data_IF_485486761087
#
_entry.id   IF_485486761087
#
_cell.length_a   1.000
_cell.length_b   1.000
_cell.length_c   1.000
_cell.angle_alpha   90.00
_cell.angle_beta   90.00
_cell.angle_gamma   90.00
#
_symmetry.space_group_name_H-M   'P 1'
#
loop_
_entity.id
_entity.type
_entity.pdbx_description
1 polymer ?
#
# COMPACT_ATOMS: atom_id res chain seq x y z
N UNK A 1 2.68 5.01 -13.74
CA UNK A 1 2.98 4.87 -11.99
C UNK A 1 1.47 4.07 -11.04
N UNK A 2 0.85 3.31 -11.21
CA UNK A 2 -0.64 3.14 -11.01
C UNK A 2 -0.92 3.86 -9.75
N UNK A 3 0.06 4.70 -8.82
CA UNK A 3 -0.98 4.96 -7.42
C UNK A 3 0.29 6.41 -7.63
N UNK A 4 -0.79 7.46 -7.04
CA UNK A 4 -0.41 8.69 -6.77
C UNK A 4 -0.25 8.69 -5.25
N UNK A 5 0.85 8.18 -5.18
CA UNK A 5 1.83 9.22 -4.02
C UNK A 5 2.15 9.96 -3.78
N UNK A 6 1.66 10.87 -3.49
CA UNK A 6 1.92 12.25 -3.29
C UNK A 6 3.19 13.03 -2.10
N UNK A 7 3.74 13.97 -2.12
CA UNK A 7 4.62 14.34 -1.30
C UNK A 7 3.56 15.03 -0.73
N UNK A 8 4.24 14.95 0.79
CA UNK A 8 3.24 15.94 1.92
C UNK A 8 3.70 17.01 2.17
N UNK A 9 2.80 17.96 1.44
CA UNK A 9 2.93 19.61 1.49
C UNK A 9 3.31 20.38 2.29
N UNK A 10 3.31 19.61 3.72
CA UNK A 10 3.73 20.14 5.03
C UNK A 10 4.51 19.05 5.73
N UNK A 11 5.71 19.33 6.64
CA UNK A 11 5.99 18.20 8.22
C UNK A 11 5.22 18.23 9.24
N UNK A 12 3.60 18.86 9.05
CA UNK A 12 3.05 18.93 9.87
C UNK A 12 2.04 17.20 9.32
N UNK A 13 2.01 17.42 8.24
CA UNK A 13 1.09 15.82 7.54
C UNK A 13 2.25 14.45 7.51
N UNK A 14 3.66 14.62 7.48
CA UNK A 14 4.46 13.59 7.72
C UNK A 14 4.43 12.78 9.55
N UNK A 15 4.10 11.61 9.82
CA UNK A 15 4.29 11.37 11.17
C UNK A 15 5.92 11.10 11.51
N UNK A 16 6.03 11.07 12.79
CA UNK A 16 7.33 10.35 13.15
C UNK A 16 7.93 9.56 13.49
N UNK A 17 9.06 9.03 12.61
CA UNK A 17 9.10 7.82 12.78
C UNK A 17 10.15 7.37 14.07
N UNK A 18 10.68 9.29 14.64
CA UNK A 18 11.29 8.68 16.04
C UNK A 18 10.05 8.87 17.20
N UNK A 19 9.18 9.27 17.29
CA UNK A 19 8.25 8.83 18.23
C UNK A 19 7.68 7.61 18.38
N UNK A 20 7.88 6.44 17.41
CA UNK A 20 7.50 5.18 17.37
C UNK A 20 8.79 4.43 17.56
N UNK A 21 10.17 4.41 17.01
CA UNK A 21 11.23 4.30 17.93
C UNK A 21 11.32 4.37 19.14
N UNK A 22 11.34 5.61 19.48
CA UNK A 22 11.55 5.80 21.21
C UNK A 22 10.32 5.20 21.90
N UNK A 23 9.28 4.89 21.18
CA UNK A 23 8.42 4.04 22.15
C UNK A 23 8.96 2.55 22.55
N UNK A 24 8.90 1.96 21.61
CA UNK A 24 9.12 0.34 21.27
C UNK A 24 10.34 -0.37 20.87
N UNK A 25 11.46 0.59 21.22
CA UNK A 25 13.08 0.21 21.29
C UNK A 25 13.41 -0.70 22.68
N UNK A 26 13.79 -1.88 22.41
CA UNK A 26 13.73 -2.91 23.85
C UNK A 26 15.71 -2.44 24.29
N UNK A 27 16.02 -1.68 23.68
CA UNK A 27 17.28 -1.32 23.51
C UNK A 27 18.22 0.21 23.45
N UNK A 28 19.04 0.11 24.04
CA UNK A 28 19.86 1.60 23.99
C UNK A 28 19.85 1.98 22.85
N UNK A 29 19.25 3.34 22.54
CA UNK A 29 19.27 4.04 21.27
C UNK A 29 20.94 3.70 20.72
N UNK A 30 20.70 3.89 19.53
CA UNK A 30 22.15 3.30 18.89
C UNK A 30 21.73 2.46 17.12
N UNK A 31 22.77 2.35 16.32
CA UNK A 31 22.75 1.76 15.17
C UNK A 31 22.12 0.21 15.24
N UNK A 32 22.61 -0.38 16.23
CA UNK A 32 22.58 -1.62 16.42
C UNK A 32 21.15 -2.01 16.80
N UNK A 33 20.01 -0.90 17.19
CA UNK A 33 18.32 -1.05 18.16
C UNK A 33 17.91 -0.96 16.97
N UNK A 34 17.06 -2.18 16.32
CA UNK A 34 15.90 -2.09 15.98
C UNK A 34 14.68 -2.13 16.15
N UNK A 35 13.69 -2.28 15.68
CA UNK A 35 12.22 -2.35 16.33
C UNK A 35 11.47 -3.71 15.56
N UNK A 36 10.38 -3.72 16.03
CA UNK A 36 9.32 -4.79 15.24
C UNK A 36 8.37 -4.30 14.57
N UNK A 37 8.36 -4.08 12.94
CA UNK A 37 6.81 -4.04 12.25
C UNK A 37 5.00 -4.16 13.29
N UNK A 38 5.43 -5.23 13.79
CA UNK A 38 3.89 -5.44 14.61
C UNK A 38 3.84 -4.18 15.55
N UNK A 39 5.26 -4.15 16.57
CA UNK A 39 4.78 -3.44 17.58
C UNK A 39 4.29 -2.11 16.97
N UNK A 40 5.17 -1.48 16.11
CA UNK A 40 5.23 -0.01 15.66
C UNK A 40 3.55 -0.10 15.10
N UNK A 41 2.90 -1.28 14.30
CA UNK A 41 1.10 -0.91 13.84
C UNK A 41 0.62 -0.45 15.28
N UNK A 42 1.00 -1.60 16.47
CA UNK A 42 0.19 -2.01 17.48
C UNK A 42 0.15 -0.43 18.59
N UNK A 43 1.44 0.11 18.21
CA UNK A 43 1.57 1.77 19.01
C UNK A 43 0.29 2.39 18.42
N UNK A 44 0.86 2.61 16.74
CA UNK A 44 0.31 3.37 15.95
C UNK A 44 -1.52 3.68 16.21
N UNK A 45 -1.78 1.80 16.78
CA UNK A 45 -3.47 1.74 16.43
C UNK A 45 -3.82 1.97 17.97
N UNK A 46 -3.34 1.76 19.37
CA UNK A 46 -3.58 1.88 20.54
C UNK A 46 -3.66 3.24 21.26
N UNK A 47 -2.30 3.83 20.80
CA UNK A 47 -1.44 5.20 21.39
C UNK A 47 -1.62 6.17 20.10
N UNK A 48 -1.38 5.85 19.16
CA UNK A 48 -1.39 6.93 17.92
C UNK A 48 -0.03 7.52 17.70
N UNK A 49 0.35 8.16 16.74
CA UNK A 49 1.38 9.07 16.66
C UNK A 49 1.12 10.42 16.40
N UNK A 50 2.38 10.69 16.51
CA UNK A 50 2.66 12.60 16.02
C UNK A 50 3.33 13.22 15.05
N UNK A 51 3.18 14.30 14.39
CA UNK A 51 3.49 14.81 13.73
C UNK A 51 5.45 14.85 13.55
N UNK A 52 5.85 14.54 12.50
CA UNK A 52 7.55 15.64 12.58
C UNK A 52 7.56 16.78 12.91
N UNK A 53 6.55 17.50 12.75
CA UNK A 53 7.39 18.50 13.41
C UNK A 53 7.33 18.66 15.00
N UNK A 54 6.44 17.83 15.49
CA UNK A 54 6.13 17.70 16.89
C UNK A 54 7.48 16.79 17.54
N UNK A 55 7.69 15.84 16.82
CA UNK A 55 9.34 14.87 17.17
C UNK A 55 10.25 14.62 15.88
N UNK A 56 11.09 16.39 15.29
CA UNK A 56 11.72 15.56 14.49
C UNK A 56 12.91 14.26 14.47
N UNK A 57 12.80 13.74 13.19
CA UNK A 57 14.06 12.69 12.92
C UNK A 57 15.61 13.26 13.34
N UNK A 58 16.29 12.76 14.35
CA UNK A 58 17.32 12.70 14.31
C UNK A 58 18.27 11.77 15.24
N UNK A 59 18.88 10.83 14.28
CA UNK A 59 19.98 9.80 14.71
C UNK A 59 20.71 9.92 15.71
N UNK A 60 20.56 10.96 16.65
CA UNK A 60 21.84 11.51 17.46
C UNK A 60 20.47 11.75 18.63
N UNK A 61 19.83 11.80 18.66
CA UNK A 61 18.51 11.78 19.37
C UNK A 61 17.72 10.76 20.18
N UNK A 62 18.37 10.33 21.42
CA UNK A 62 17.97 9.34 21.87
C UNK A 62 16.70 10.17 23.10
N UNK A 63 16.19 10.65 23.22
CA UNK A 63 15.47 11.45 24.51
C UNK A 63 14.41 11.05 23.82
N UNK A 64 13.42 9.96 24.92
CA UNK A 64 12.40 9.73 25.01
C UNK A 64 11.04 10.68 24.67
N UNK A 65 9.69 10.31 24.13
CA UNK A 65 8.80 11.79 23.93
C UNK A 65 7.96 11.89 25.61
N UNK A 66 7.94 12.89 25.90
CA UNK A 66 7.33 13.42 26.97
C UNK A 66 5.40 13.29 26.93
N UNK A 67 5.09 13.22 28.26
CA UNK A 67 4.07 12.99 28.27
C UNK A 67 2.91 13.97 27.64
N UNK A 68 3.07 15.27 26.96
CA UNK A 68 2.21 16.20 26.19
C UNK A 68 2.15 15.43 24.60
N UNK A 69 2.88 14.72 23.97
CA UNK A 69 3.19 14.01 23.21
C UNK A 69 2.09 12.90 23.00
N UNK A 70 1.90 12.27 24.09
CA UNK A 70 1.12 11.01 24.15
C UNK A 70 -0.19 11.41 24.12
N UNK A 71 -0.78 12.98 24.65
CA UNK A 71 -2.00 13.28 24.46
C UNK A 71 -2.20 13.63 23.13
N UNK A 72 -1.15 14.42 22.40
CA UNK A 72 -1.24 14.74 21.12
C UNK A 72 -0.76 13.53 19.60
N UNK A 73 -0.52 12.31 20.31
CA UNK A 73 -0.86 11.12 19.28
C UNK A 73 -1.69 10.41 19.32
N UNK A 74 -2.98 11.01 20.48
CA UNK A 74 -3.90 9.81 20.52
C UNK A 74 -5.44 10.67 19.25
N UNK A 75 -5.17 11.45 18.78
CA UNK A 75 -5.95 11.57 17.63
C UNK A 75 -5.64 11.50 16.35
N UNK A 76 -4.03 10.85 15.98
CA UNK A 76 -3.87 10.69 14.99
C UNK A 76 -3.63 8.87 15.03
N UNK A 77 -4.59 7.84 15.13
CA UNK A 77 -4.71 6.47 15.41
C UNK A 77 -4.81 5.96 14.06
N UNK A 78 -4.46 4.70 13.71
CA UNK A 78 -4.67 3.78 12.78
C UNK A 78 -5.80 3.39 12.86
N UNK A 79 -6.74 3.17 12.58
CA UNK A 79 -7.91 2.14 12.50
C UNK A 79 -7.77 0.79 12.91
N UNK A 80 -6.69 0.14 12.16
CA UNK A 80 -6.02 -1.31 12.35
C UNK A 80 -5.00 -1.80 10.97
N UNK A 81 -4.78 -2.71 10.98
CA UNK A 81 -3.94 -3.13 10.59
C UNK A 81 -4.18 -5.00 10.47
N UNK A 82 -3.69 -5.14 9.26
CA UNK A 82 -3.64 -7.09 8.72
C UNK A 82 -2.43 -7.30 8.53
N UNK A 83 -1.95 -8.88 8.66
CA UNK A 83 -1.02 -9.22 8.28
C UNK A 83 -0.92 -10.32 7.21
N UNK A 84 -0.47 -10.38 6.03
CA UNK A 84 -0.47 -10.85 4.85
C UNK A 84 0.37 -12.17 4.88
N UNK A 85 -0.82 -13.11 5.66
CA UNK A 85 -0.63 -14.99 5.97
C UNK A 85 0.30 -15.62 5.19
N UNK A 86 -0.17 -15.33 4.09
CA UNK A 86 0.66 -16.30 2.44
C UNK A 86 1.44 -14.83 2.00
N UNK A 87 2.61 -15.16 2.46
CA UNK A 87 3.87 -14.51 1.62
C UNK A 87 4.23 -14.66 0.10
N UNK A 88 3.35 -16.04 0.08
CA UNK A 88 3.97 -16.21 -1.64
C UNK A 88 2.70 -15.61 -2.62
N UNK A 89 1.82 -15.33 -2.27
CA UNK A 89 0.79 -15.14 -2.74
C UNK A 89 0.51 -13.44 -3.34
N UNK A 90 1.36 -13.69 -4.63
CA UNK A 90 1.72 -12.22 -5.43
C UNK A 90 0.97 -11.54 -5.76
N UNK A 91 -0.43 -12.21 -6.52
CA UNK A 91 -1.77 -11.79 -6.11
C UNK A 91 -1.78 -10.99 -5.34
N UNK A 92 -2.35 -11.49 -3.76
CA UNK A 92 -2.71 -10.59 -3.27
C UNK A 92 -2.24 -9.43 -2.77
N UNK A 93 -1.16 -9.22 -3.33
CA UNK A 93 -0.01 -7.75 -3.17
C UNK A 93 -0.68 -6.93 -4.33
N UNK A 94 -0.55 -7.25 -5.37
CA UNK A 94 -1.06 -6.66 -6.32
C UNK A 94 -2.85 -6.22 -5.99
N UNK A 95 -3.67 -7.08 -5.46
CA UNK A 95 -4.92 -6.64 -5.00
C UNK A 95 -4.67 -5.82 -4.58
N UNK A 96 -3.74 -5.38 -3.19
CA UNK A 96 -3.91 -4.12 -2.51
C UNK A 96 -3.19 -3.04 -2.94
N UNK A 97 -2.09 -3.37 -3.77
CA UNK A 97 -1.40 -2.35 -4.55
C UNK A 97 -2.35 -1.70 -5.43
N UNK A 98 -3.51 -2.49 -6.62
CA UNK A 98 -4.20 -1.82 -6.96
C UNK A 98 -5.68 -1.11 -6.45
N UNK A 99 -5.52 -1.39 -5.12
CA UNK A 99 -6.55 -0.60 -4.45
C UNK A 99 -6.28 0.54 -3.70
N UNK A 100 -5.38 1.14 -3.90
CA UNK A 100 -4.42 2.10 -3.36
C UNK A 100 -3.84 1.95 -1.92
N UNK A 101 -3.65 0.64 -1.39
CA UNK A 101 -3.29 0.19 -0.30
C UNK A 101 -1.59 0.08 -0.27
N UNK A 102 -0.39 1.05 -0.07
CA UNK A 102 0.86 0.31 0.13
C UNK A 102 1.09 -0.72 1.25
N UNK A 103 1.81 -1.73 1.05
CA UNK A 103 2.64 -2.72 1.85
C UNK A 103 3.33 -2.61 2.73
N UNK A 104 3.66 -2.93 4.16
CA UNK A 104 4.65 -2.63 4.81
C UNK A 104 5.15 -3.76 4.71
N UNK A 105 6.38 -4.45 4.28
CA UNK A 105 7.42 -5.87 4.25
C UNK A 105 8.28 -5.40 5.22
N UNK A 106 8.66 -6.65 5.88
CA UNK A 106 10.54 -6.85 6.24
C UNK A 106 10.30 -7.91 5.99
N UNK A 107 11.85 -8.03 5.33
CA UNK A 107 12.68 -9.44 4.91
C UNK A 107 13.95 -9.14 4.44
N UNK A 108 14.71 -10.16 4.86
CA UNK A 108 16.42 -10.70 4.51
C UNK A 108 16.34 -9.87 2.62
N UNK A 109 17.49 -8.91 2.39
CA UNK A 109 17.84 -8.24 1.87
C UNK A 109 18.24 -9.49 0.44
N UNK A 110 18.16 -9.38 -1.14
CA UNK A 110 18.59 -10.07 -2.10
C UNK A 110 20.33 -9.50 -1.52
N UNK A 111 21.07 -10.62 -2.22
CA UNK A 111 22.52 -10.34 -2.22
C UNK A 111 22.68 -8.73 -3.04
N UNK A 112 23.58 -8.33 -3.04
CA UNK A 112 24.01 -6.72 -3.42
C UNK A 112 23.27 -6.09 -3.66
N UNK A 113 21.94 -5.98 -2.72
CA UNK A 113 21.66 -4.82 -2.71
C UNK A 113 21.35 -3.58 -2.46
N UNK A 114 22.65 -3.75 -1.54
CA UNK A 114 23.10 -2.29 -1.01
C UNK A 114 23.82 -1.39 -2.66
N UNK A 115 24.87 -2.52 -3.48
CA UNK A 115 25.32 -1.97 -4.34
C UNK A 115 24.43 -1.86 -6.07
N UNK A 116 23.50 -2.13 -6.00
CA UNK A 116 22.20 -1.72 -6.76
C UNK A 116 22.02 -0.02 -6.45
N UNK A 117 21.75 0.39 -5.44
CA UNK A 117 21.69 1.41 -5.45
C UNK A 117 22.71 2.98 -5.86
N UNK A 118 23.32 2.31 -6.74
CA UNK A 118 24.21 3.76 -7.82
C UNK A 118 23.04 4.45 -8.40
N UNK A 119 23.18 5.97 -7.94
CA UNK A 119 22.62 6.93 -7.94
C UNK A 119 21.62 7.16 -9.37
N UNK A 120 20.04 7.12 -9.31
CA UNK A 120 19.36 7.02 -10.70
C UNK A 120 19.30 5.61 -11.63
N UNK A 121 19.82 4.42 -10.42
CA UNK A 121 19.67 3.42 -11.76
C UNK A 121 18.20 2.74 -11.54
N UNK A 122 17.96 2.24 -12.55
CA UNK A 122 16.30 2.62 -13.04
C UNK A 122 15.70 1.12 -13.53
N UNK A 123 17.00 -0.18 -12.98
CA UNK A 123 17.00 -1.26 -13.68
C UNK A 123 16.25 -2.06 -12.74
N UNK A 124 15.61 -3.35 -12.97
CA UNK A 124 14.83 -4.10 -12.18
C UNK A 124 16.14 -4.81 -11.42
N UNK A 125 16.01 -4.65 -10.16
CA UNK A 125 16.74 -5.55 -9.08
C UNK A 125 16.64 -6.64 -8.66
N UNK A 126 17.58 -7.88 -9.27
CA UNK A 126 17.28 -9.17 -9.52
C UNK A 126 18.08 -10.15 -8.55
N UNK A 127 17.24 -11.45 -8.08
CA UNK A 127 18.32 -11.75 -6.70
C UNK A 127 18.11 -13.57 -6.90
N UNK A 128 19.41 -14.18 -6.68
CA UNK A 128 19.31 -15.74 -6.94
C UNK A 128 19.59 -16.23 -4.81
N UNK A 129 20.03 -15.26 -4.47
CA UNK A 129 20.21 -15.60 -2.76
C UNK A 129 20.44 -14.35 -2.00
N UNK A 130 20.30 -15.24 -0.73
CA UNK A 130 19.65 -13.87 0.11
C UNK A 130 21.02 -13.09 0.82
N UNK A 131 21.43 -11.73 1.34
CA UNK A 131 22.56 -11.46 1.88
C UNK A 131 22.15 -12.15 3.47
N UNK A 132 23.21 -12.05 4.15
CA UNK A 132 23.63 -12.80 5.43
C UNK A 132 23.49 -11.55 6.31
N UNK A 133 22.35 -11.48 7.73
CA UNK A 133 22.15 -10.96 8.83
C UNK A 133 22.19 -9.42 8.01
N UNK A 134 20.90 -9.57 7.26
CA UNK A 134 20.04 -7.69 6.46
C UNK A 134 18.87 -8.00 6.55
N UNK A 135 18.45 -7.71 7.90
CA UNK A 135 17.25 -7.64 8.08
C UNK A 135 16.80 -6.06 7.46
N UNK A 136 15.74 -6.29 7.26
CA UNK A 136 14.85 -4.44 6.47
C UNK A 136 13.30 -4.58 6.71
N UNK A 137 13.06 -3.72 6.89
CA UNK A 137 12.26 -3.11 6.53
C UNK A 137 11.83 -1.44 5.43
N UNK A 138 10.54 -2.32 4.28
CA UNK A 138 10.56 -0.94 3.08
C UNK A 138 8.99 -1.03 2.98
N UNK A 139 8.86 -0.25 2.33
CA UNK A 139 7.17 -0.02 2.03
C UNK A 139 6.84 -0.43 0.78
N UNK A 140 5.81 -1.54 0.24
CA UNK A 140 5.74 -1.33 -1.34
C UNK A 140 4.47 -0.43 -1.94
N UNK A 141 4.56 0.37 -3.04
CA UNK A 141 3.99 1.28 -3.56
C UNK A 141 3.40 1.13 -4.94
N UNK A 142 3.68 -0.18 -5.71
CA UNK A 142 3.11 -0.15 -7.20
C UNK A 142 3.63 -1.60 -7.36
N UNK A 143 3.14 -1.71 -8.50
CA UNK A 143 3.75 -3.67 -9.12
C UNK A 143 3.96 -2.84 -10.96
N UNK A 144 4.17 -3.98 -11.88
CA UNK A 144 4.18 -3.10 -13.09
C UNK A 144 4.63 -5.11 -13.71
N UNK A 145 3.53 -5.57 -14.01
CA UNK A 145 3.43 -7.05 -14.77
C UNK A 145 4.55 -7.57 -16.06
N UNK A 146 4.58 -5.87 -16.59
CA UNK A 146 5.52 -6.44 -18.64
C UNK A 146 6.57 -5.58 -17.37
N UNK A 147 7.47 -5.35 -16.32
CA UNK A 147 8.75 -5.56 -15.90
C UNK A 147 8.82 -6.62 -14.83
N UNK A 148 7.83 -7.32 -14.59
CA UNK A 148 7.59 -8.85 -13.58
C UNK A 148 8.57 -7.94 -12.30
N UNK A 149 7.98 -6.84 -11.77
CA UNK A 149 8.58 -6.08 -10.93
C UNK A 149 7.61 -5.48 -9.48
N UNK A 150 7.79 -5.57 -8.53
CA UNK A 150 7.08 -4.84 -7.58
C UNK A 150 8.17 -3.47 -7.49
N UNK A 151 7.39 -2.48 -7.57
CA UNK A 151 8.30 -0.90 -7.08
C UNK A 151 8.19 -0.52 -5.16
N UNK A 152 9.10 -0.34 -4.64
CA UNK A 152 9.48 -0.63 -3.13
C UNK A 152 10.14 1.02 -3.10
N UNK A 153 9.87 1.51 -1.99
CA UNK A 153 10.18 3.22 -1.30
C UNK A 153 11.12 2.12 -0.12
N UNK A 154 12.05 2.89 -0.65
CA UNK A 154 13.61 2.78 0.23
C UNK A 154 13.37 4.05 1.13
N UNK A 155 14.45 3.53 2.71
CA UNK A 155 14.24 4.66 3.44
C UNK A 155 16.14 4.88 3.29
N UNK A 156 16.75 4.85 2.18
CA UNK A 156 18.41 5.54 2.25
C UNK A 156 18.66 6.39 1.41
N UNK A 157 17.88 7.64 1.41
CA UNK A 157 17.81 9.04 0.92
C UNK A 157 17.54 8.67 -0.37
N UNK A 158 16.80 9.91 -1.48
CA UNK A 158 16.99 10.19 -2.31
C UNK A 158 17.88 9.56 -3.97
N UNK A 159 19.31 9.60 -3.19
CA UNK A 159 20.08 9.47 -3.87
C UNK A 159 20.47 7.85 -4.12
N UNK A 160 19.83 7.38 -3.69
CA UNK A 160 20.20 5.52 -3.55
C UNK A 160 18.72 5.43 -4.50
N UNK A 161 19.15 4.40 -6.05
CA UNK A 161 18.30 3.79 -6.94
C UNK A 161 17.88 4.70 -8.04
N UNK A 162 16.52 4.45 -7.63
CA UNK A 162 15.60 5.46 -8.60
C UNK A 162 15.13 6.31 -7.92
N UNK A 163 15.26 7.51 -7.45
CA UNK A 163 15.21 8.57 -6.72
C UNK A 163 14.34 8.20 -4.77
N UNK A 164 14.90 6.89 -4.48
CA UNK A 164 15.06 6.34 -3.48
C UNK A 164 13.88 4.96 -3.50
N UNK A 165 13.55 4.71 -4.59
CA UNK A 165 12.94 3.56 -4.71
C UNK A 165 13.50 2.61 -5.54
N UNK A 166 13.21 1.25 -5.71
CA UNK A 166 14.10 -0.02 -6.53
C UNK A 166 12.59 -0.56 -6.82
N UNK A 167 12.85 -1.59 -8.21
CA UNK A 167 11.86 -2.03 -8.79
C UNK A 167 12.58 -3.39 -8.28
N UNK A 168 11.95 -4.84 -7.96
CA UNK A 168 12.29 -5.93 -7.20
C UNK A 168 11.65 -6.78 -8.12
N UNK A 169 12.35 -7.37 -9.02
CA UNK A 169 11.69 -8.64 -9.82
C UNK A 169 10.93 -10.23 -8.88
N UNK A 170 10.15 -10.46 -9.45
CA UNK A 170 9.06 -11.11 -8.85
C UNK A 170 9.46 -12.39 -7.91
N UNK A 171 10.42 -13.26 -8.52
CA UNK A 171 10.84 -14.39 -8.30
C UNK A 171 11.81 -13.85 -7.19
N UNK A 172 12.57 -12.58 -7.38
CA UNK A 172 13.63 -12.31 -6.02
C UNK A 172 12.73 -11.74 -4.86
N UNK A 173 11.76 -10.99 -5.00
CA UNK A 173 10.60 -10.43 -4.00
C UNK A 173 10.16 -11.78 -3.31
N UNK A 174 9.89 -13.12 -4.03
CA UNK A 174 9.74 -14.43 -3.62
C UNK A 174 10.87 -15.14 -2.52
N UNK A 175 11.89 -15.01 -3.00
CA UNK A 175 13.28 -15.58 -2.45
C UNK A 175 13.15 -14.68 -1.19
N UNK A 176 13.49 -13.04 -1.24
CA UNK A 176 13.15 -12.24 -0.01
C UNK A 176 12.00 -12.59 1.32
N UNK A 177 11.07 -12.85 0.80
CA UNK A 177 9.58 -13.17 1.79
C UNK A 177 9.57 -14.52 1.78
N UNK A 178 10.58 -14.96 1.03
CA UNK A 178 10.63 -16.39 1.56
C UNK A 178 12.08 -16.97 2.92
N UNK A 179 12.25 -15.82 3.48
CA UNK A 179 13.45 -15.90 4.57
C UNK A 179 12.46 -15.98 5.71
N UNK A 180 13.22 -16.61 6.83
CA UNK A 180 12.84 -16.88 7.76
C UNK A 180 12.94 -15.71 8.87
N UNK A 181 11.26 -15.29 9.11
CA UNK A 181 11.30 -13.99 10.00
C UNK A 181 10.50 -13.25 9.05
N UNK A 182 10.44 -13.13 7.94
CA UNK A 182 9.55 -12.66 6.47
C UNK A 182 8.17 -12.30 7.45
N UNK A 183 8.04 -10.85 6.73
CA UNK A 183 6.14 -10.58 7.22
C UNK A 183 5.80 -9.01 6.29
N UNK A 184 4.09 -9.55 6.35
CA UNK A 184 3.66 -8.18 5.59
C UNK A 184 2.76 -7.55 6.39
N UNK A 185 2.75 -6.41 6.27
CA UNK A 185 1.43 -6.07 6.99
C UNK A 185 0.51 -4.67 5.70
N UNK A 186 -0.57 -4.31 5.58
CA UNK A 186 -1.50 -3.71 5.28
C UNK A 186 -2.30 -2.45 6.09
N UNK A 187 -2.07 -1.48 6.70
CA UNK A 187 -2.78 -0.72 7.30
C UNK A 187 -4.38 -0.52 6.73
N UNK A 188 -5.47 -0.63 7.44
CA UNK A 188 -6.95 -0.62 6.87
C UNK A 188 -6.83 0.97 6.40
N UNK A 189 -7.77 0.94 5.05
CA UNK A 189 -7.95 1.78 4.69
C UNK A 189 -8.61 2.63 4.92
N UNK A 190 -8.46 4.42 5.57
CA UNK A 190 -9.35 5.00 6.35
C UNK A 190 -8.51 6.60 5.73
N UNK A 191 -7.89 6.76 4.34
CA UNK A 191 -6.98 8.09 4.11
C UNK A 191 -7.90 8.07 2.48
N UNK A 192 -7.77 8.97 2.46
CA UNK A 192 -7.92 9.58 0.72
C UNK A 192 -6.54 10.09 0.39
N UNK A 193 -6.23 9.52 -0.77
CA UNK A 193 -4.77 10.45 -1.71
C UNK A 193 -5.33 11.70 -2.18
N UNK A 194 -4.00 12.41 -2.04
CA UNK A 194 -4.17 13.48 -2.82
C UNK A 194 -4.54 13.84 -4.51
N UNK A 195 -5.07 14.79 -4.67
CA UNK A 195 -6.05 14.43 -5.78
C UNK A 195 -4.93 15.18 -7.08
N UNK A 196 -3.41 15.36 -6.27
CA UNK A 196 -2.43 16.00 -7.69
C UNK A 196 -2.33 15.81 -8.91
N UNK A 197 -2.72 16.59 -9.75
CA UNK A 197 -2.94 16.34 -10.85
C UNK A 197 -1.50 15.77 -11.73
N UNK A 198 -1.47 14.73 -12.48
CA UNK A 198 -0.12 14.85 -13.67
C UNK A 198 0.12 16.02 -14.65
N UNK A 199 1.43 16.13 -14.38
CA UNK A 199 1.90 17.14 -15.87
C UNK A 199 1.77 17.04 -16.69
N UNK A 200 0.60 16.37 -17.49
CA UNK A 200 0.04 15.54 -18.66
C UNK A 200 -1.52 16.43 -18.90
N UNK A 201 -2.49 16.41 -17.77
CA UNK A 201 -3.70 16.10 -17.89
C UNK A 201 -4.29 17.54 -18.06
N UNK A 202 -3.70 18.37 -19.09
CA UNK A 202 -4.45 19.25 -19.76
C UNK A 202 -5.64 18.70 -20.84
N UNK A 203 -6.80 18.26 -20.40
CA UNK A 203 -7.91 18.21 -21.15
C UNK A 203 -9.06 19.04 -20.71
N UNK A 204 -9.05 19.98 -20.85
CA UNK A 204 -10.54 20.62 -20.57
C UNK A 204 -11.79 20.03 -21.25
N UNK A 205 -12.58 19.92 -20.33
CA UNK A 205 -13.86 19.98 -20.88
C UNK A 205 -15.23 20.26 -19.76
N UNK A 206 -15.60 21.12 -19.40
CA UNK A 206 -17.34 21.28 -19.00
C UNK A 206 -17.90 20.55 -18.39
N UNK A 207 -18.42 21.10 -17.24
CA UNK A 207 -20.09 20.87 -16.59
C UNK A 207 -21.06 19.68 -17.24
N UNK A 208 -21.41 19.11 -16.36
CA UNK A 208 -22.50 18.94 -15.89
C UNK A 208 -23.38 18.22 -14.56
N UNK A 209 -24.22 18.93 -14.31
CA UNK A 209 -25.19 19.07 -12.67
C UNK A 209 -26.15 17.35 -13.01
N UNK A 210 -25.80 17.00 -11.93
CA UNK A 210 -27.08 15.62 -11.53
C UNK A 210 -27.80 15.59 -10.33
N UNK A 211 -28.61 15.75 -9.61
CA UNK A 211 -29.24 15.25 -8.60
C UNK A 211 -30.03 13.95 -8.58
N UNK A 212 -30.02 13.00 -7.75
CA UNK A 212 -30.87 12.13 -7.58
C UNK A 212 -30.29 11.19 -6.75
N UNK A 213 -30.91 10.31 -5.77
CA UNK A 213 -30.69 9.37 -4.86
C UNK A 213 -30.03 8.23 -5.82
N UNK A 214 -29.04 7.63 -5.52
CA UNK A 214 -28.32 6.78 -6.36
C UNK A 214 -27.44 6.17 -5.26
N UNK A 215 -28.05 4.57 -5.00
CA UNK A 215 -26.92 3.66 -4.30
C UNK A 215 -25.71 3.24 -5.27
N UNK A 216 -24.67 4.51 -5.14
CA UNK A 216 -23.41 3.81 -6.02
C UNK A 216 -23.18 3.00 -5.59
N UNK A 217 -23.23 1.50 -6.38
CA UNK A 217 -22.30 0.64 -6.25
C UNK A 217 -20.80 0.69 -6.91
N UNK A 218 -20.36 1.67 -6.75
CA UNK A 218 -18.55 1.96 -7.59
C UNK A 218 -17.98 1.06 -7.22
N UNK A 219 -17.54 -0.15 -7.89
CA UNK A 219 -16.42 -1.10 -7.30
C UNK A 219 -15.06 0.18 -8.18
N UNK A 220 -14.43 0.95 -7.46
CA UNK A 220 -13.20 1.29 -7.10
C UNK A 220 -11.74 0.59 -7.67
N UNK A 221 -11.50 -0.23 -8.84
CA UNK A 221 -10.64 -0.86 -9.39
C UNK A 221 -10.36 -0.28 -10.61
N UNK A 222 -8.59 -0.28 -10.88
CA UNK A 222 -8.00 1.15 -11.75
C UNK A 222 -8.63 1.06 -12.93
N UNK A 223 -9.54 0.35 -13.73
CA UNK A 223 -9.96 0.49 -14.96
C UNK A 223 -11.01 -0.78 -14.81
N UNK A 224 -12.31 -0.52 -15.28
CA UNK A 224 -13.42 -0.67 -15.66
C UNK A 224 -13.20 -1.53 -16.88
N UNK A 225 -13.55 -3.49 -17.25
CA UNK A 225 -13.16 -3.74 -18.39
C UNK A 225 -14.56 -4.02 -19.06
N UNK A 226 -14.69 -4.11 -20.30
CA UNK A 226 -15.90 -4.71 -20.84
C UNK A 226 -15.98 -6.30 -20.64
N UNK A 227 -17.32 -6.36 -20.57
CA UNK A 227 -18.05 -7.75 -20.29
C UNK A 227 -17.42 -7.79 -18.58
N UNK A 228 -17.26 -7.14 -17.53
CA UNK A 228 -16.83 -7.47 -16.09
C UNK A 228 -18.38 -8.15 -15.81
N UNK A 229 -17.86 -9.28 -14.41
CA UNK A 229 -19.18 -9.61 -13.99
C UNK A 229 -18.81 -9.65 -12.31
N UNK A 230 -20.15 -9.50 -11.43
CA UNK A 230 -19.79 -9.44 -9.96
C UNK A 230 -20.75 -10.06 -9.50
N UNK A 231 -20.46 -11.13 -8.79
CA UNK A 231 -21.33 -11.54 -7.56
C UNK A 231 -22.15 -10.77 -6.29
N UNK A 232 -22.80 -10.62 -6.59
CA UNK A 232 -23.84 -9.46 -5.08
C UNK A 232 -24.25 -10.95 -3.95
N UNK A 233 -23.94 -10.98 -3.32
CA UNK A 233 -24.55 -11.54 -1.92
C UNK A 233 -25.37 -10.75 -0.93
N UNK A 234 -26.56 -11.10 -0.92
CA UNK A 234 -27.58 -10.11 0.00
C UNK A 234 -27.59 -10.67 1.32
N UNK A 235 -28.09 -9.63 2.37
CA UNK A 235 -28.25 -10.47 3.55
C UNK A 235 -28.93 -11.69 3.95
N UNK A 236 -29.63 -11.94 3.09
CA UNK A 236 -30.99 -13.05 3.10
C UNK A 236 -30.50 -14.16 2.36
N UNK A 237 -28.85 -13.90 2.34
CA UNK A 237 -28.11 -15.02 1.37
C UNK A 237 -28.45 -15.45 0.01
N UNK A 238 -29.11 -14.52 -0.83
CA UNK A 238 -29.51 -14.63 -2.36
C UNK A 238 -28.57 -14.17 -2.97
N UNK A 239 -27.98 -14.26 -4.06
CA UNK A 239 -27.05 -14.32 -5.10
C UNK A 239 -27.28 -13.81 -6.31
N UNK A 240 -27.09 -12.61 -6.86
CA UNK A 240 -27.33 -12.05 -8.10
C UNK A 240 -26.16 -11.63 -8.62
N UNK A 241 -26.21 -11.86 -10.29
CA UNK A 241 -24.91 -11.90 -10.99
C UNK A 241 -25.04 -10.51 -11.64
N UNK A 242 -24.38 -9.74 -11.84
CA UNK A 242 -24.56 -8.06 -12.48
C UNK A 242 -22.86 -8.50 -13.24
N UNK A 243 -23.76 -7.54 -14.46
CA UNK A 243 -22.64 -7.17 -15.82
C UNK A 243 -22.77 -5.97 -16.08
N UNK A 244 -21.57 -5.69 -16.46
CA UNK A 244 -21.16 -4.29 -17.05
C UNK A 244 -20.64 -4.06 -18.25
N UNK A 245 -20.88 -3.25 -18.86
CA UNK A 245 -20.10 -2.44 -20.02
C UNK A 245 -18.97 -1.55 -19.58
N UNK A 246 -18.12 -1.92 -19.43
CA UNK A 246 -16.76 -1.05 -18.56
C UNK A 246 -17.58 -0.59 -16.84
N UNK A 247 -17.78 0.93 -16.92
CA UNK A 247 -18.07 1.28 -15.34
C UNK A 247 -19.95 1.51 -15.53
N UNK A 248 -20.59 1.61 -16.29
CA UNK A 248 -21.92 1.44 -16.33
C UNK A 248 -22.96 -0.47 -16.32
N UNK A 249 -23.64 0.03 -15.55
CA UNK A 249 -24.38 -0.88 -14.63
C UNK A 249 -25.87 -1.82 -16.23
N UNK A 250 -25.35 -2.74 -17.02
CA UNK A 250 -25.98 -2.98 -18.05
C UNK A 250 -27.37 -3.50 -17.49
N UNK A 251 -27.52 -3.73 -16.20
CA UNK A 251 -29.20 -4.33 -15.47
C UNK A 251 -29.05 -3.95 -13.85
N UNK A 252 -30.49 -3.99 -13.81
CA UNK A 252 -30.90 -3.61 -12.38
C UNK A 252 -32.15 -4.10 -12.19
N UNK A 253 -32.26 -4.59 -10.84
CA UNK A 253 -33.83 -4.90 -10.42
C UNK A 253 -33.82 -3.91 -9.42
N UNK A 254 -35.02 -2.95 -9.45
CA UNK A 254 -35.20 -1.79 -8.54
C UNK A 254 -35.55 -2.23 -7.08
N UNK A 255 -35.86 -3.35 -7.20
CA UNK A 255 -36.84 -3.52 -5.31
C UNK A 255 -36.18 -4.12 -4.30
N UNK A 256 -35.48 -3.29 -4.47
CA UNK A 256 -34.49 -3.78 -2.84
C UNK A 256 -33.57 -3.13 -1.90
N UNK A 257 -34.14 -2.85 -0.48
CA UNK A 257 -33.56 -1.60 0.28
C UNK A 257 -32.81 -2.87 1.13
N UNK A 258 -31.04 -2.49 0.70
CA UNK A 258 -30.09 -3.30 1.36
C UNK A 258 -29.30 -2.52 2.24
N UNK A 259 -28.72 -2.87 3.45
CA UNK A 259 -27.77 -1.93 4.50
C UNK A 259 -26.73 -1.74 3.77
N UNK A 260 -26.11 -2.98 3.06
CA UNK A 260 -24.79 -2.60 2.98
C UNK A 260 -24.59 -4.44 1.81
N UNK A 261 -23.74 -4.26 0.76
CA UNK A 261 -23.90 -5.05 -0.37
C UNK A 261 -22.28 -5.85 -0.24
N UNK A 262 -22.00 -6.97 -0.44
CA UNK A 262 -20.56 -7.69 -0.67
C UNK A 262 -20.57 -8.37 -1.84
N UNK A 263 -20.02 -7.23 -2.68
CA UNK A 263 -19.49 -7.71 -3.96
C UNK A 263 -18.12 -8.06 -4.20
N UNK A 264 -18.18 -9.59 -4.91
CA UNK A 264 -16.67 -10.28 -4.65
C UNK A 264 -16.38 -10.51 -6.43
N UNK A 265 -15.46 -9.56 -6.97
CA UNK A 265 -15.02 -9.60 -7.96
C UNK A 265 -15.04 -11.02 -8.66
N UNK A 266 -15.57 -11.23 -10.17
CA UNK A 266 -14.77 -12.37 -10.25
C UNK A 266 -14.31 -12.15 -11.60
N UNK A 267 -13.05 -12.08 -12.12
CA UNK A 267 -12.28 -11.92 -13.29
C UNK A 267 -12.46 -13.15 -13.75
N UNK A 268 -13.60 -13.54 -14.86
CA UNK A 268 -13.99 -14.27 -15.96
C UNK A 268 -13.67 -14.29 -16.78
N UNK A 269 -11.89 -13.29 -17.37
CA UNK A 269 -11.78 -13.14 -18.69
C UNK A 269 -12.13 -14.40 -19.61
N UNK A 270 -12.97 -14.92 -20.24
CA UNK A 270 -12.99 -16.00 -21.14
C UNK A 270 -11.60 -15.79 -22.17
N UNK A 271 -10.79 -16.70 -21.91
CA UNK A 271 -9.40 -17.07 -23.38
C UNK A 271 -10.01 -16.20 -24.59
N UNK A 272 -8.66 -15.27 -25.10
CA UNK A 272 -9.18 -14.74 -26.40
C UNK A 272 -9.59 -15.77 -27.28
N UNK A 273 -10.67 -15.62 -27.96
CA UNK A 273 -11.03 -17.15 -29.21
C UNK A 273 -10.11 -16.77 -30.56
N UNK A 274 -8.95 -17.58 -30.33
CA UNK A 274 -8.12 -17.82 -31.98
C UNK A 274 -9.26 -17.96 -32.85
N UNK A 275 -9.81 -16.41 -33.72
CA UNK A 275 -10.56 -17.15 -34.59
C UNK A 275 -9.39 -16.84 -35.76
N UNK A 276 -9.62 -17.64 -36.84
CA UNK A 276 -9.14 -18.30 -38.10
C UNK A 276 -8.63 -16.98 -38.82
#
# INVERSE_FOLDING_TARGET
>A
LKNNWGKPVSSSKIMSPSYVYHHIRECNCGPNCGTYIGDALELMKTKGIVSWEMMPYDENNCTPPGNSMLNAASVNKIKGYNRLNNKMNLNEYKTYLSNDVPIITGTSLGANFDYYGSRGNTSTFTCSQLKPNSGHAMLMVGYDDNRKAFKIMNSWGSDWGEKGYVWVDYECFKLMMGSSGSEAYVISKDYELSKDTHPSDDIVTTDEQNTGSDLQASFEGPYCLPDMQAIVIMKDGSKYRVEFDGCEILQHEDSYEADYVEIIPTVTAPPPRNDL
#
